data_IF_744254757554
#
_entry.id   IF_744254757554
#
_cell.length_a   1.000
_cell.length_b   1.000
_cell.length_c   1.000
_cell.angle_alpha   90.00
_cell.angle_beta   90.00
_cell.angle_gamma   90.00
#
_symmetry.space_group_name_H-M   'P 1'
#
loop_
_entity.id
_entity.type
_entity.pdbx_description
1 polymer ?
#
# COMPACT_ATOMS: atom_id res chain seq x y z
N UNK A 1 -89.11 13.61 19.06
CA UNK A 1 -87.59 13.22 19.35
C UNK A 1 -87.05 12.81 20.47
N UNK A 2 -87.38 11.34 20.08
CA UNK A 2 -86.65 10.69 21.53
C UNK A 2 -85.74 11.43 22.51
N UNK A 3 -85.88 10.73 23.92
CA UNK A 3 -84.93 11.30 24.59
C UNK A 3 -83.19 10.94 24.18
N UNK A 4 -83.12 9.79 24.68
CA UNK A 4 -82.25 8.63 23.46
C UNK A 4 -81.55 9.30 22.42
N UNK A 5 -81.73 10.06 21.25
CA UNK A 5 -82.05 10.39 19.58
C UNK A 5 -80.90 12.21 20.02
N UNK A 6 -81.31 12.58 20.99
CA UNK A 6 -80.78 13.98 21.31
C UNK A 6 -79.73 13.96 22.50
N UNK A 7 -79.60 12.81 23.27
CA UNK A 7 -78.25 12.05 23.94
C UNK A 7 -76.91 11.77 23.20
N UNK A 8 -77.99 11.09 21.71
CA UNK A 8 -76.77 10.19 20.43
C UNK A 8 -76.43 11.51 20.19
N UNK A 9 -76.97 12.65 19.30
CA UNK A 9 -76.58 13.87 18.77
C UNK A 9 -75.43 14.57 19.72
N UNK A 10 -76.04 14.55 21.26
CA UNK A 10 -75.01 15.88 22.02
C UNK A 10 -73.70 14.95 22.04
N UNK A 11 -73.56 13.47 22.16
CA UNK A 11 -72.35 12.77 22.24
C UNK A 11 -71.83 13.21 21.11
N UNK A 12 -72.09 12.63 19.64
CA UNK A 12 -71.26 12.81 18.45
C UNK A 12 -70.86 14.42 18.37
N UNK A 13 -72.41 15.49 18.14
CA UNK A 13 -71.30 16.77 18.64
C UNK A 13 -69.95 17.06 19.42
N UNK A 14 -70.32 16.40 20.66
CA UNK A 14 -69.12 16.61 21.86
C UNK A 14 -67.96 15.99 20.74
N UNK A 15 -68.07 14.43 20.57
CA UNK A 15 -66.80 13.97 19.89
C UNK A 15 -66.14 14.90 18.78
N UNK A 16 -67.13 15.03 17.96
CA UNK A 16 -66.58 16.19 16.78
C UNK A 16 -66.00 17.09 17.33
N UNK A 17 -66.37 18.02 18.03
CA UNK A 17 -65.80 19.14 18.43
C UNK A 17 -64.50 18.61 19.42
N UNK A 18 -64.50 17.33 20.57
CA UNK A 18 -63.34 17.30 21.08
C UNK A 18 -62.00 16.91 19.85
N UNK A 19 -62.72 16.00 18.89
CA UNK A 19 -61.11 15.53 17.60
C UNK A 19 -61.06 16.71 16.72
N UNK A 20 -61.66 17.94 16.79
CA UNK A 20 -61.54 19.19 15.61
C UNK A 20 -60.59 19.66 16.66
N UNK A 21 -60.10 19.73 17.79
CA UNK A 21 -59.85 20.26 18.94
C UNK A 21 -58.17 19.86 19.00
N UNK A 22 -58.33 18.28 19.38
CA UNK A 22 -57.85 17.89 19.26
C UNK A 22 -56.65 17.95 17.76
N UNK A 23 -57.28 17.55 16.55
CA UNK A 23 -56.64 17.86 15.59
C UNK A 23 -55.33 19.21 15.22
N UNK A 24 -56.51 20.22 15.91
CA UNK A 24 -55.79 21.23 15.54
C UNK A 24 -54.89 21.86 16.76
N UNK A 25 -54.28 21.18 17.87
CA UNK A 25 -53.74 21.63 18.78
C UNK A 25 -52.15 20.82 18.50
N UNK A 26 -51.94 20.13 17.68
CA UNK A 26 -50.57 19.21 17.14
C UNK A 26 -50.88 19.10 15.48
N UNK A 27 -50.80 20.40 14.91
CA UNK A 27 -50.72 20.23 13.98
C UNK A 27 -49.60 19.70 12.72
N UNK A 28 -48.11 19.76 13.83
CA UNK A 28 -47.43 19.36 12.97
C UNK A 28 -46.25 19.26 14.02
N UNK A 29 -45.78 18.30 13.54
CA UNK A 29 -44.52 17.64 14.00
C UNK A 29 -43.30 18.56 13.62
N UNK A 30 -42.73 18.72 14.50
CA UNK A 30 -41.29 20.00 14.95
C UNK A 30 -40.37 18.92 15.30
N UNK A 31 -38.99 19.26 14.50
CA UNK A 31 -37.47 18.71 14.86
C UNK A 31 -36.67 19.58 14.83
N UNK A 32 -36.11 19.55 16.12
CA UNK A 32 -34.99 20.63 16.24
C UNK A 32 -33.80 20.41 15.50
N UNK A 33 -33.24 21.61 14.53
CA UNK A 33 -32.39 21.26 13.52
C UNK A 33 -30.89 21.32 14.25
N UNK A 34 -30.23 20.80 14.38
CA UNK A 34 -28.48 20.87 15.25
C UNK A 34 -27.33 21.01 14.11
N UNK A 35 -26.69 21.37 14.53
CA UNK A 35 -25.45 21.77 13.66
C UNK A 35 -24.60 20.47 13.68
N UNK A 36 -24.01 20.14 12.33
CA UNK A 36 -23.74 19.03 11.58
C UNK A 36 -22.68 19.46 11.06
N UNK A 37 -21.45 18.71 10.82
CA UNK A 37 -20.64 18.26 10.17
C UNK A 37 -20.57 17.92 9.29
N UNK A 38 -20.32 17.13 8.04
CA UNK A 38 -20.71 16.10 7.21
C UNK A 38 -19.44 16.00 6.23
N UNK A 39 -18.88 15.11 6.18
CA UNK A 39 -17.66 15.02 5.42
C UNK A 39 -17.77 14.36 4.45
N UNK A 40 -17.90 14.38 2.66
CA UNK A 40 -18.40 13.61 1.61
C UNK A 40 -16.74 13.22 1.30
N UNK A 41 -17.04 11.63 1.62
CA UNK A 41 -15.76 10.76 1.04
C UNK A 41 -16.06 10.26 -0.56
N UNK A 42 -14.96 9.91 -1.06
CA UNK A 42 -14.21 9.27 -2.55
C UNK A 42 -13.97 7.74 -2.01
N UNK A 43 -14.31 6.54 -2.33
CA UNK A 43 -13.37 5.39 -2.14
C UNK A 43 -13.27 4.68 -3.57
N UNK A 44 -12.38 4.19 -3.41
CA UNK A 44 -12.17 3.13 -4.46
C UNK A 44 -10.66 2.43 -4.38
N UNK A 45 -10.28 2.10 -5.39
CA UNK A 45 -8.84 1.51 -5.93
C UNK A 45 -7.48 2.37 -6.39
N UNK A 46 -6.82 2.08 -6.54
CA UNK A 46 -5.68 3.34 -6.98
C UNK A 46 -4.66 2.99 -7.02
N UNK A 47 -3.38 3.06 -7.50
CA UNK A 47 -2.31 2.73 -7.87
C UNK A 47 -1.33 3.54 -6.80
N UNK A 48 -0.37 3.33 -6.52
CA UNK A 48 1.09 3.92 -5.61
C UNK A 48 2.22 4.22 -6.55
N UNK A 49 2.46 5.27 -7.04
CA UNK A 49 3.47 5.80 -7.98
C UNK A 49 4.41 6.68 -6.96
N UNK A 50 5.64 6.34 -7.95
CA UNK A 50 7.36 7.00 -6.65
C UNK A 50 7.94 7.56 -7.73
N UNK A 51 8.65 8.25 -7.18
CA UNK A 51 9.78 8.99 -7.94
C UNK A 51 10.97 7.99 -8.22
N UNK A 52 10.83 7.28 -9.59
CA UNK A 52 12.31 6.52 -9.40
C UNK A 52 12.73 6.35 -10.70
N UNK A 53 14.04 6.14 -10.43
CA UNK A 53 14.75 6.17 -11.36
C UNK A 53 15.51 4.58 -11.77
N UNK A 54 15.13 4.09 -12.76
CA UNK A 54 15.82 3.14 -13.77
C UNK A 54 17.06 2.29 -13.20
N UNK A 55 18.17 1.75 -12.58
CA UNK A 55 19.37 1.27 -13.19
C UNK A 55 19.73 0.68 -14.57
N UNK A 56 20.41 1.22 -15.24
CA UNK A 56 20.15 0.98 -16.50
C UNK A 56 21.94 0.51 -16.69
N UNK A 57 22.09 -0.81 -17.21
CA UNK A 57 23.45 -1.41 -17.88
C UNK A 57 23.78 -1.77 -19.16
N UNK A 58 24.59 -1.04 -20.20
CA UNK A 58 24.65 -1.83 -21.06
C UNK A 58 25.16 -3.11 -21.31
N UNK A 59 25.84 -3.89 -20.67
CA UNK A 59 26.52 -4.50 -20.47
C UNK A 59 25.49 -5.79 -20.86
N UNK A 60 25.81 -7.15 -21.59
CA UNK A 60 25.33 -8.21 -21.45
C UNK A 60 25.67 -9.30 -20.50
N UNK A 61 24.85 -9.49 -19.36
CA UNK A 61 24.91 -10.49 -18.23
C UNK A 61 24.12 -10.64 -17.12
N UNK A 62 24.27 -11.57 -16.38
CA UNK A 62 23.33 -11.72 -15.19
C UNK A 62 23.52 -10.47 -13.98
N UNK A 63 22.49 -9.51 -13.85
CA UNK A 63 22.82 -9.11 -12.13
C UNK A 63 22.98 -9.34 -11.15
N UNK A 64 23.89 -9.16 -10.27
CA UNK A 64 24.26 -9.73 -8.97
C UNK A 64 24.10 -8.27 -7.78
N UNK A 65 23.17 -8.03 -7.43
CA UNK A 65 22.50 -7.12 -6.35
C UNK A 65 23.54 -7.18 -5.50
N UNK A 66 24.21 -6.00 -4.46
CA UNK A 66 25.14 -5.84 -3.56
C UNK A 66 24.47 -5.92 -2.05
N UNK A 67 23.44 -5.15 -2.49
CA UNK A 67 22.74 -4.33 -1.98
C UNK A 67 20.86 -5.15 -1.38
N UNK A 68 20.42 -4.98 -0.25
CA UNK A 68 19.29 -5.38 0.15
C UNK A 68 18.11 -4.74 -0.21
N UNK A 69 17.42 -5.23 -0.67
CA UNK A 69 15.88 -4.22 -0.96
C UNK A 69 15.37 -3.26 0.03
N UNK A 70 15.26 -1.96 -0.31
CA UNK A 70 15.01 -1.57 0.85
C UNK A 70 16.53 -0.31 1.50
N UNK A 71 17.48 -0.67 0.89
CA UNK A 71 18.49 -0.14 1.82
C UNK A 71 18.90 1.43 0.92
N UNK A 72 19.15 2.31 1.69
CA UNK A 72 19.23 3.83 1.36
C UNK A 72 20.88 3.83 0.89
N UNK A 73 20.83 4.39 -0.72
CA UNK A 73 22.52 4.11 -1.46
C UNK A 73 22.27 5.98 -1.61
N UNK A 74 23.47 5.74 -1.78
CA UNK A 74 24.44 7.13 -2.20
C UNK A 74 24.43 7.79 -3.50
N UNK A 75 24.12 8.47 -4.14
CA UNK A 75 24.58 8.77 -5.82
C UNK A 75 25.99 8.00 -6.07
N UNK A 76 26.38 7.05 -6.76
CA UNK A 76 27.70 6.79 -7.28
C UNK A 76 28.34 5.47 -6.42
N UNK A 77 27.61 5.25 -5.97
CA UNK A 77 27.80 3.70 -4.66
C UNK A 77 27.52 2.69 -5.48
N UNK A 78 28.56 1.72 -5.67
CA UNK A 78 28.20 0.27 -5.79
C UNK A 78 26.88 -0.50 -5.40
N UNK A 79 25.74 -1.02 -6.27
CA UNK A 79 24.62 -1.21 -6.03
C UNK A 79 24.71 -2.76 -6.29
N UNK A 80 25.42 -2.78 -7.49
CA UNK A 80 25.37 -4.97 -7.91
C UNK A 80 26.86 -4.84 -8.64
N UNK A 81 26.83 -5.82 -9.42
CA UNK A 81 27.67 -6.07 -10.52
C UNK A 81 27.04 -6.61 -11.93
N UNK A 82 27.05 -6.97 -12.97
CA UNK A 82 27.14 -7.39 -14.03
C UNK A 82 28.08 -8.54 -14.74
N UNK A 83 27.96 -9.60 -14.29
CA UNK A 83 28.75 -10.24 -14.63
C UNK A 83 28.49 -10.85 -16.40
N UNK A 84 29.56 -10.37 -17.13
CA UNK A 84 29.13 -10.87 -18.58
C UNK A 84 30.32 -12.04 -19.03
N UNK A 85 29.36 -13.08 -19.49
CA UNK A 85 30.09 -13.62 -20.08
C UNK A 85 28.88 -15.12 -20.55
N UNK A 86 29.67 -16.05 -21.75
CA UNK A 86 28.53 -17.37 -21.46
C UNK A 86 29.03 -18.00 -20.07
N UNK A 87 27.97 -17.64 -19.53
CA UNK A 87 27.75 -19.02 -17.87
C UNK A 87 27.62 -20.33 -18.58
N UNK A 88 29.10 -20.59 -18.33
CA UNK A 88 29.23 -22.48 -18.77
C UNK A 88 28.70 -23.08 -17.32
N UNK A 89 27.19 -23.42 -17.30
CA UNK A 89 26.25 -23.80 -16.01
C UNK A 89 27.38 -25.06 -15.20
N UNK A 90 28.43 -25.38 -15.89
CA UNK A 90 28.83 -26.20 -15.63
C UNK A 90 30.33 -26.10 -14.87
N UNK A 91 31.02 -24.87 -14.95
CA UNK A 91 31.44 -24.19 -14.20
C UNK A 91 31.14 -23.55 -13.20
N UNK A 92 30.10 -23.05 -13.30
CA UNK A 92 29.22 -22.42 -11.96
C UNK A 92 28.85 -23.59 -10.90
N UNK A 93 28.10 -24.21 -11.25
CA UNK A 93 27.60 -25.97 -10.34
C UNK A 93 28.78 -25.99 -9.99
N UNK A 94 30.17 -26.32 -10.48
CA UNK A 94 31.75 -26.54 -9.47
C UNK A 94 32.36 -25.31 -8.64
N UNK A 95 32.01 -24.15 -9.09
CA UNK A 95 32.45 -23.00 -8.22
C UNK A 95 31.52 -23.25 -7.10
N UNK A 96 30.30 -23.37 -6.96
CA UNK A 96 29.29 -23.36 -6.42
C UNK A 96 29.65 -24.99 -5.12
N UNK A 97 30.22 -25.88 -5.42
CA UNK A 97 30.41 -27.01 -4.96
C UNK A 97 32.23 -26.67 -4.22
N UNK A 98 32.41 -26.10 -4.62
CA UNK A 98 33.79 -25.87 -4.44
C UNK A 98 34.15 -24.82 -3.19
N UNK A 99 32.82 -23.64 -3.40
CA UNK A 99 32.67 -22.95 -2.23
C UNK A 99 31.88 -23.43 -0.86
N UNK A 100 31.18 -23.96 -1.59
CA UNK A 100 30.09 -24.96 -0.14
C UNK A 100 31.42 -26.18 0.50
N UNK A 101 32.31 -26.53 0.00
CA UNK A 101 33.58 -27.15 0.71
C UNK A 101 34.67 -26.49 1.57
N UNK A 102 34.67 -25.64 1.42
CA UNK A 102 35.09 -24.60 1.77
C UNK A 102 34.66 -23.69 2.88
N UNK A 103 33.57 -23.39 3.15
CA UNK A 103 33.05 -23.12 4.06
C UNK A 103 32.22 -24.23 4.87
N UNK A 104 32.41 -25.18 4.46
CA UNK A 104 32.03 -26.54 5.54
C UNK A 104 33.36 -27.06 6.77
N UNK A 105 34.60 -26.77 5.54
CA UNK A 105 36.08 -26.51 6.10
C UNK A 105 35.87 -25.78 7.22
N UNK A 106 35.60 -23.80 6.97
CA UNK A 106 35.57 -23.47 7.85
C UNK A 106 34.80 -23.48 9.00
N UNK A 107 33.79 -23.79 8.92
CA UNK A 107 32.48 -24.21 9.90
C UNK A 107 32.96 -25.59 10.51
N UNK A 108 33.37 -26.45 10.26
CA UNK A 108 34.15 -27.48 10.95
C UNK A 108 35.17 -26.94 11.94
N UNK A 109 36.15 -25.67 11.40
CA UNK A 109 37.21 -25.11 12.27
C UNK A 109 36.43 -24.50 13.73
N UNK A 110 35.39 -23.76 13.33
CA UNK A 110 35.13 -22.81 14.68
C UNK A 110 34.25 -23.85 15.52
N UNK A 111 33.52 -25.34 14.82
CA UNK A 111 33.28 -26.27 15.95
C UNK A 111 34.15 -26.83 16.21
N UNK A 112 35.40 -26.87 16.01
CA UNK A 112 36.04 -27.61 16.45
C UNK A 112 37.31 -27.08 17.68
N UNK A 113 37.69 -26.01 17.37
CA UNK A 113 38.15 -25.34 18.34
C UNK A 113 37.15 -24.96 19.75
N UNK A 114 36.46 -25.28 19.66
CA UNK A 114 35.18 -25.45 20.84
C UNK A 114 35.33 -26.70 21.17
N UNK A 115 35.90 -27.69 20.55
CA UNK A 115 35.77 -29.38 21.31
C UNK A 115 37.39 -29.75 21.56
N UNK A 116 38.31 -29.10 20.71
CA UNK A 116 39.10 -29.27 20.63
C UNK A 116 39.94 -29.94 22.00
N UNK A 117 39.21 -30.15 23.42
CA UNK A 117 39.91 -30.65 24.34
C UNK A 117 39.38 -31.62 24.80
N UNK A 118 38.50 -32.59 24.30
CA UNK A 118 38.25 -34.14 24.63
C UNK A 118 37.39 -35.18 23.37
N UNK A 119 37.88 -36.11 23.63
CA UNK A 119 37.90 -37.21 22.86
C UNK A 119 36.49 -37.68 23.37
N UNK A 120 35.83 -37.48 24.84
CA UNK A 120 34.57 -37.97 24.97
C UNK A 120 33.59 -37.55 24.09
N UNK A 121 33.51 -36.15 24.00
CA UNK A 121 33.10 -35.11 23.39
C UNK A 121 32.72 -35.70 21.76
N UNK A 122 33.49 -36.04 20.88
CA UNK A 122 33.72 -36.23 19.92
C UNK A 122 32.87 -37.86 19.77
N UNK A 123 33.20 -38.57 20.04
CA UNK A 123 32.24 -39.60 20.52
C UNK A 123 31.26 -39.45 20.97
N UNK A 124 30.66 -38.60 21.49
CA UNK A 124 29.07 -38.66 21.69
C UNK A 124 27.86 -37.56 19.83
N UNK A 125 29.19 -37.05 19.88
CA UNK A 125 28.63 -35.88 18.37
C UNK A 125 29.10 -37.65 17.23
N UNK A 126 29.70 -38.32 16.71
CA UNK A 126 29.52 -39.01 16.38
C UNK A 126 28.49 -40.28 16.30
N UNK A 127 28.22 -40.83 17.37
CA UNK A 127 27.02 -41.39 17.69
C UNK A 127 25.49 -40.58 17.72
N UNK A 128 25.24 -39.20 17.90
CA UNK A 128 24.56 -38.39 17.77
C UNK A 128 23.78 -38.53 15.98
N UNK A 129 25.32 -37.87 15.10
CA UNK A 129 25.10 -37.79 13.78
C UNK A 129 24.64 -39.45 13.17
N UNK A 130 25.21 -40.72 13.50
CA UNK A 130 24.86 -41.73 13.36
C UNK A 130 23.74 -42.13 13.57
N UNK A 131 23.07 -41.55 14.37
CA UNK A 131 21.65 -42.12 15.05
C UNK A 131 20.71 -40.77 13.95
N UNK A 132 21.14 -40.13 13.40
CA UNK A 132 20.57 -38.72 12.68
C UNK A 132 20.58 -39.34 11.49
N UNK A 133 21.49 -39.97 11.02
CA UNK A 133 21.54 -40.96 9.89
C UNK A 133 20.25 -41.99 9.30
N UNK A 134 20.40 -42.42 10.49
CA UNK A 134 19.58 -43.73 10.52
C UNK A 134 18.24 -43.46 10.66
N UNK A 135 17.96 -42.19 11.32
CA UNK A 135 16.36 -41.56 11.45
C UNK A 135 16.26 -41.02 10.09
N UNK A 136 16.90 -39.82 9.31
CA UNK A 136 16.90 -39.76 8.19
C UNK A 136 16.71 -40.77 6.85
N UNK A 137 17.07 -41.98 7.10
CA UNK A 137 17.26 -43.06 6.19
C UNK A 137 15.94 -43.76 6.72
N UNK A 138 15.52 -44.21 7.80
CA UNK A 138 14.06 -44.59 8.06
C UNK A 138 13.00 -43.66 7.69
N UNK A 139 12.95 -42.05 7.30
CA UNK A 139 12.06 -41.03 6.75
C UNK A 139 12.40 -41.33 5.15
N UNK A 140 13.14 -41.68 4.42
CA UNK A 140 13.84 -41.62 2.76
C UNK A 140 14.19 -39.67 2.85
N UNK A 141 14.52 -39.79 3.42
CA UNK A 141 15.43 -38.26 3.58
C UNK A 141 16.76 -38.67 2.70
N UNK A 142 16.76 -38.37 1.97
CA UNK A 142 18.49 -38.87 1.72
C UNK A 142 19.06 -37.54 1.43
N UNK A 143 18.60 -36.26 1.41
CA UNK A 143 19.51 -35.25 1.57
C UNK A 143 19.71 -34.60 2.69
N UNK A 144 19.16 -35.17 3.84
CA UNK A 144 19.58 -34.71 5.13
C UNK A 144 20.80 -35.79 5.68
N UNK A 145 20.38 -37.18 4.96
CA UNK A 145 21.27 -38.47 5.40
C UNK A 145 23.17 -38.00 4.78
N UNK A 146 22.70 -37.68 3.51
CA UNK A 146 23.92 -37.32 2.94
C UNK A 146 24.53 -35.76 3.64
N UNK A 147 23.63 -34.82 4.04
CA UNK A 147 24.08 -33.45 4.88
C UNK A 147 24.96 -34.19 5.71
N UNK A 148 24.24 -35.65 7.10
CA UNK A 148 24.79 -35.70 7.80
C UNK A 148 25.87 -36.96 7.61
N UNK A 149 26.27 -37.39 6.89
CA UNK A 149 26.82 -38.36 6.69
C UNK A 149 28.38 -37.18 5.95
N UNK A 150 28.08 -36.26 5.02
CA UNK A 150 29.45 -34.74 4.92
C UNK A 150 30.00 -34.44 6.29
N UNK A 151 28.74 -34.65 7.35
CA UNK A 151 29.20 -33.32 8.38
C UNK A 151 30.55 -34.63 9.47
N UNK A 152 30.12 -36.45 9.08
CA UNK A 152 30.44 -37.22 9.67
C UNK A 152 31.87 -37.50 8.88
N UNK A 153 32.40 -37.25 7.98
CA UNK A 153 33.47 -37.55 7.10
C UNK A 153 34.64 -36.44 7.58
N UNK A 154 33.80 -35.34 7.40
CA UNK A 154 34.69 -33.99 8.19
C UNK A 154 35.15 -34.55 9.67
N UNK A 155 34.36 -34.76 10.29
CA UNK A 155 34.53 -35.10 11.82
C UNK A 155 35.95 -36.08 11.98
N UNK A 156 35.31 -37.45 10.77
CA UNK A 156 36.80 -38.48 10.40
C UNK A 156 37.82 -38.18 9.81
N UNK A 157 38.00 -36.76 9.08
CA UNK A 157 39.20 -36.74 8.84
C UNK A 157 39.95 -35.46 9.38
N UNK A 158 39.03 -34.95 10.26
CA UNK A 158 39.48 -34.05 11.21
C UNK A 158 40.42 -35.10 12.59
N UNK A 159 39.80 -35.73 13.11
CA UNK A 159 40.03 -36.85 14.34
C UNK A 159 41.59 -37.53 13.38
N UNK A 160 41.67 -37.89 12.65
CA UNK A 160 43.33 -38.15 11.65
C UNK A 160 43.77 -37.41 11.26
N UNK A 161 43.71 -35.91 11.03
CA UNK A 161 44.51 -34.90 10.71
C UNK A 161 44.81 -34.13 12.04
N UNK A 162 44.04 -34.44 13.34
CA UNK A 162 44.64 -33.77 14.71
C UNK A 162 46.30 -34.47 15.19
N UNK A 163 46.66 -35.13 13.94
CA UNK A 163 47.57 -36.01 14.37
C UNK A 163 48.85 -35.51 13.23
N UNK A 164 48.51 -34.63 11.68
CA UNK A 164 49.23 -33.55 11.49
C UNK A 164 48.96 -32.73 10.97
N UNK A 165 49.15 -31.43 11.85
CA UNK A 165 48.73 -30.12 11.45
C UNK A 165 49.02 -29.64 10.00
N UNK A 166 49.37 -30.27 9.49
CA UNK A 166 49.73 -29.58 7.69
C UNK A 166 48.71 -29.96 6.69
N UNK A 167 48.48 -31.20 6.58
CA UNK A 167 47.17 -31.63 5.39
C UNK A 167 46.00 -30.73 5.46
N UNK A 168 45.47 -30.15 6.21
CA UNK A 168 43.89 -29.66 6.22
C UNK A 168 44.13 -28.55 5.75
N UNK A 169 45.70 -27.49 5.80
CA UNK A 169 45.62 -26.19 5.55
C UNK A 169 46.12 -25.99 4.26
N UNK A 170 47.02 -26.86 3.82
CA UNK A 170 47.42 -27.73 2.50
C UNK A 170 45.98 -27.35 1.67
N UNK A 171 45.21 -28.13 2.06
CA UNK A 171 43.51 -29.07 1.66
C UNK A 171 43.02 -27.61 1.25
N UNK A 172 42.91 -26.69 2.35
CA UNK A 172 41.77 -24.81 2.15
C UNK A 172 42.63 -24.50 1.07
N UNK A 173 44.26 -24.42 1.24
CA UNK A 173 44.91 -23.55 0.12
C UNK A 173 44.73 -24.18 -1.06
N UNK A 174 44.17 -25.59 -1.45
CA UNK A 174 44.42 -25.93 -2.63
C UNK A 174 42.83 -25.49 -3.18
N UNK A 175 42.03 -26.04 -2.27
CA UNK A 175 40.80 -25.48 -2.61
C UNK A 175 40.46 -24.44 -2.76
N UNK A 176 40.56 -23.09 -2.39
CA UNK A 176 40.94 -21.65 -2.64
C UNK A 176 41.70 -21.44 -3.52
N UNK A 177 42.86 -22.16 -3.89
CA UNK A 177 43.43 -21.81 -5.45
C UNK A 177 42.33 -22.40 -6.53
N UNK A 178 41.84 -23.34 -6.26
CA UNK A 178 40.90 -23.82 -7.15
C UNK A 178 39.35 -22.82 -7.66
N UNK A 179 38.97 -22.42 -6.32
CA UNK A 179 37.97 -21.32 -6.23
C UNK A 179 38.41 -20.22 -7.09
N UNK A 180 39.70 -19.95 -6.91
CA UNK A 180 40.15 -18.99 -7.73
C UNK A 180 40.33 -18.74 -9.24
N UNK A 181 40.87 -20.24 -9.76
CA UNK A 181 40.94 -20.78 -10.84
C UNK A 181 39.52 -20.68 -11.52
N UNK A 182 38.89 -21.23 -11.03
CA UNK A 182 36.91 -21.14 -11.36
C UNK A 182 36.58 -20.20 -11.32
N UNK A 183 36.58 -18.93 -10.51
CA UNK A 183 36.30 -17.38 -10.57
C UNK A 183 36.96 -17.14 -11.99
N UNK A 184 38.39 -17.02 -11.95
CA UNK A 184 39.25 -16.30 -12.97
C UNK A 184 38.40 -17.01 -14.57
N UNK A 185 37.73 -18.26 -14.18
CA UNK A 185 37.45 -18.76 -15.36
C UNK A 185 36.27 -18.41 -15.83
N UNK A 186 35.68 -18.32 -14.82
CA UNK A 186 33.71 -17.97 -15.04
C UNK A 186 34.07 -16.35 -15.29
N UNK A 187 35.15 -15.98 -14.57
CA UNK A 187 35.28 -14.20 -14.73
C UNK A 187 35.70 -13.79 -15.68
N UNK A 188 34.02 -13.33 -16.52
CA UNK A 188 33.86 -12.65 -17.46
C UNK A 188 33.80 -11.39 -16.73
N UNK A 189 34.11 -10.44 -17.57
CA UNK A 189 34.03 -8.69 -17.07
C UNK A 189 33.24 -8.33 -16.03
N UNK A 190 33.86 -8.62 -14.61
CA UNK A 190 32.12 -7.39 -13.55
C UNK A 190 32.39 -6.07 -13.76
N UNK A 191 31.37 -6.31 -14.09
CA UNK A 191 31.07 -4.66 -14.28
C UNK A 191 30.14 -4.11 -12.90
N UNK A 192 31.32 -3.08 -12.32
CA UNK A 192 30.06 -2.52 -11.43
C UNK A 192 29.48 -1.46 -11.59
N UNK A 193 27.91 -1.70 -10.79
CA UNK A 193 26.97 -1.02 -11.16
C UNK A 193 26.59 0.02 -10.12
N UNK A 194 26.71 1.57 -10.60
CA UNK A 194 26.96 2.46 -9.68
C UNK A 194 25.22 2.79 -9.79
N UNK A 195 24.68 3.30 -8.56
CA UNK A 195 23.26 4.24 -8.03
C UNK A 195 23.35 5.35 -8.94
N UNK A 196 22.50 5.50 -10.25
CA UNK A 196 22.29 7.11 -11.01
C UNK A 196 21.94 8.26 -9.97
N UNK A 197 21.15 8.00 -8.75
CA UNK A 197 20.53 8.36 -7.72
C UNK A 197 20.82 8.34 -6.75
N UNK A 198 20.35 9.13 -5.67
CA UNK A 198 20.52 8.63 -3.93
C UNK A 198 18.84 8.79 -3.66
N UNK A 199 18.66 7.15 -2.97
CA UNK A 199 17.19 6.82 -2.39
C UNK A 199 17.51 5.38 -1.65
N UNK A 200 16.15 4.74 -1.86
CA UNK A 200 16.20 3.34 -1.44
C UNK A 200 16.41 2.70 -2.61
N UNK A 201 16.93 1.53 -2.73
CA UNK A 201 17.42 0.45 -3.55
C UNK A 201 16.21 -0.63 -3.46
N UNK A 202 16.08 -1.32 -4.90
CA UNK A 202 14.98 -2.26 -5.33
C UNK A 202 15.79 -2.98 -6.49
N UNK A 203 15.64 -4.36 -6.38
CA UNK A 203 16.08 -4.87 -7.19
C UNK A 203 15.38 -5.81 -7.94
N UNK A 204 13.89 -5.39 -8.41
CA UNK A 204 12.56 -5.66 -9.07
C UNK A 204 11.90 -4.32 -9.76
N UNK A 205 11.98 -4.46 -10.98
CA UNK A 205 11.45 -3.76 -11.80
C UNK A 205 9.72 -3.95 -11.98
N UNK A 206 8.81 -3.38 -12.12
CA UNK A 206 7.58 -3.52 -12.59
C UNK A 206 6.60 -3.09 -13.39
N UNK A 207 7.69 -2.09 -14.28
CA UNK A 207 7.22 -1.00 -15.37
C UNK A 207 6.00 -0.18 -15.71
N UNK A 208 6.00 0.60 -13.81
CA UNK A 208 5.50 1.58 -13.27
C UNK A 208 6.69 2.63 -12.98
N UNK A 209 7.63 2.58 -13.62
CA UNK A 209 8.87 3.64 -12.91
C UNK A 209 8.69 4.76 -13.49
N UNK A 210 8.56 4.93 -14.92
CA UNK A 210 7.93 6.25 -15.12
C UNK A 210 6.91 6.86 -15.46
N UNK A 211 5.98 6.52 -14.93
CA UNK A 211 4.51 6.87 -14.22
C UNK A 211 4.55 7.99 -13.25
N UNK A 212 5.25 7.38 -11.82
CA UNK A 212 5.57 8.38 -11.02
C UNK A 212 6.48 9.52 -10.95
N UNK A 213 7.19 9.99 -12.34
CA UNK A 213 7.89 10.87 -12.74
C UNK A 213 6.89 12.45 -12.52
N UNK A 214 7.85 13.02 -11.82
CA UNK A 214 6.86 14.15 -11.53
C UNK A 214 6.26 14.96 -12.84
N UNK A 215 7.06 14.75 -14.37
CA UNK A 215 6.45 15.53 -15.10
C UNK A 215 5.49 14.57 -16.20
N UNK A 216 5.00 13.61 -15.52
CA UNK A 216 4.40 12.75 -16.60
C UNK A 216 3.01 12.80 -15.21
N UNK A 217 3.28 12.16 -13.93
CA UNK A 217 2.22 11.91 -13.40
C UNK A 217 1.27 12.42 -13.03
N UNK A 218 1.14 13.97 -13.49
CA UNK A 218 0.27 15.19 -13.66
C UNK A 218 -0.81 14.69 -14.79
N UNK A 219 -0.20 14.72 -15.88
CA UNK A 219 -0.85 14.23 -17.30
C UNK A 219 -1.43 13.15 -17.36
N UNK A 220 -1.28 11.82 -16.72
CA UNK A 220 -2.23 10.65 -16.55
C UNK A 220 -3.76 10.47 -16.67
N UNK A 221 -4.08 10.01 -17.45
CA UNK A 221 -5.69 9.90 -18.25
C UNK A 221 -6.28 8.34 -17.02
N UNK A 222 -6.98 8.16 -17.38
CA UNK A 222 -8.27 7.06 -16.82
C UNK A 222 -7.73 5.66 -17.46
N UNK A 223 -7.35 6.43 -19.02
CA UNK A 223 -7.33 4.93 -19.70
C UNK A 223 -5.92 4.32 -19.16
N UNK A 224 -4.70 5.61 -19.09
CA UNK A 224 -3.35 5.45 -18.73
C UNK A 224 -3.43 4.06 -17.25
N UNK A 225 -4.21 4.59 -16.10
CA UNK A 225 -4.06 3.96 -14.64
C UNK A 225 -5.07 2.56 -15.02
N UNK A 226 -6.02 2.63 -16.27
CA UNK A 226 -6.89 1.52 -16.08
C UNK A 226 -5.77 0.50 -16.55
N UNK A 227 -4.68 0.99 -17.50
CA UNK A 227 -4.38 -0.27 -18.06
C UNK A 227 -2.60 -0.34 -16.94
N UNK A 228 -2.36 0.00 -16.01
CA UNK A 228 -1.64 -0.09 -15.16
C UNK A 228 -1.39 -1.68 -14.95
N UNK A 229 -2.46 -2.48 -14.80
CA UNK A 229 -2.59 -3.87 -14.09
C UNK A 229 -2.16 -4.89 -14.84
N UNK A 230 -1.99 -4.77 -16.18
CA UNK A 230 -1.78 -5.56 -17.70
C UNK A 230 -0.58 -4.85 -17.52
N UNK A 231 0.06 -3.89 -17.95
CA UNK A 231 1.32 -3.38 -17.66
C UNK A 231 2.45 -4.27 -17.15
N UNK A 232 1.88 -3.96 -15.70
CA UNK A 232 2.64 -4.69 -14.17
C UNK A 232 2.70 -6.54 -14.90
N UNK A 233 1.97 -7.05 -15.48
CA UNK A 233 1.74 -8.52 -15.66
C UNK A 233 2.55 -8.99 -16.96
N UNK A 234 2.77 -8.08 -17.90
CA UNK A 234 2.91 -8.63 -18.88
C UNK A 234 4.66 -7.77 -19.19
N UNK A 235 4.83 -6.55 -18.22
CA UNK A 235 6.18 -6.49 -18.19
C UNK A 235 7.70 -7.70 -18.31
N UNK A 236 8.41 -7.29 -19.19
CA UNK A 236 9.68 -7.83 -18.67
C UNK A 236 10.95 -6.68 -18.92
N UNK A 237 11.41 -6.99 -17.63
CA UNK A 237 12.42 -5.67 -17.97
C UNK A 237 13.44 -6.07 -19.34
N UNK A 238 13.88 -4.85 -19.65
CA UNK A 238 14.94 -4.96 -21.33
C UNK A 238 16.19 -5.32 -20.67
N UNK A 239 17.21 -5.92 -21.76
CA UNK A 239 18.14 -6.84 -20.98
C UNK A 239 19.18 -5.43 -20.24
N UNK A 240 18.98 -4.31 -20.45
CA UNK A 240 20.20 -3.30 -19.84
C UNK A 240 19.19 -2.69 -18.87
N UNK A 241 17.97 -3.32 -18.32
CA UNK A 241 17.23 -2.75 -16.91
C UNK A 241 17.36 -3.57 -15.87
N UNK A 242 17.99 -3.19 -14.60
CA UNK A 242 18.54 -3.98 -13.57
C UNK A 242 17.66 -4.01 -12.26
N UNK A 243 17.62 -3.06 -12.27
CA UNK A 243 17.11 -2.15 -10.37
C UNK A 243 16.41 -1.41 -10.97
N UNK A 244 15.89 -0.39 -9.43
CA UNK A 244 15.47 0.76 -9.41
C UNK A 244 16.75 1.65 -8.14
N UNK A 245 16.10 2.45 -8.07
CA UNK A 245 16.37 3.58 -6.92
C UNK A 245 15.02 4.51 -6.88
N UNK A 246 14.81 4.60 -5.52
CA UNK A 246 13.18 5.33 -5.29
C UNK A 246 14.04 6.49 -4.37
N UNK A 247 13.71 7.67 -5.61
CA UNK A 247 14.82 8.91 -5.16
C UNK A 247 13.89 9.75 -4.63
N UNK A 248 12.70 10.02 -4.67
CA UNK A 248 11.55 10.83 -4.57
C UNK A 248 11.23 10.44 -2.50
N UNK A 249 10.70 11.63 -2.15
CA UNK A 249 9.99 11.09 -0.65
C UNK A 249 8.50 11.94 -1.10
N UNK A 250 8.01 12.19 -2.54
CA UNK A 250 6.68 12.15 -2.57
C UNK A 250 6.07 11.06 -3.05
N UNK A 251 5.70 10.47 -2.79
CA UNK A 251 4.59 9.52 -3.65
C UNK A 251 3.39 10.21 -3.90
N UNK A 252 2.65 9.23 -5.16
CA UNK A 252 1.14 10.02 -5.42
C UNK A 252 0.58 8.44 -5.45
N UNK A 253 -1.16 8.72 -5.31
CA UNK A 253 -2.09 8.03 -5.54
C UNK A 253 -2.45 8.32 -7.03
N UNK A 254 -2.81 7.51 -7.77
CA UNK A 254 -3.56 7.64 -9.23
C UNK A 254 -4.90 6.45 -9.15
N UNK A 255 -6.12 7.24 -9.55
CA UNK A 255 -6.90 6.38 -9.42
C UNK A 255 -8.11 7.11 -10.29
N UNK A 256 -8.64 5.92 -11.03
CA UNK A 256 -9.66 6.09 -11.79
C UNK A 256 -10.99 5.93 -10.73
N UNK A 257 -11.76 7.50 -10.83
CA UNK A 257 -13.04 7.47 -10.32
C UNK A 257 -13.87 8.10 -11.56
N UNK A 258 -15.53 7.90 -10.95
CA UNK A 258 -16.62 8.59 -11.90
C UNK A 258 -16.29 10.18 -11.56
N UNK A 259 -16.65 10.61 -12.79
CA UNK A 259 -16.99 12.50 -13.13
C UNK A 259 -17.32 12.70 -11.62
N UNK A 260 -19.25 11.99 -11.68
CA UNK A 260 -20.19 12.39 -10.14
C UNK A 260 -19.52 12.48 -8.80
N UNK A 261 -18.41 11.54 -8.68
CA UNK A 261 -18.06 11.14 -7.45
C UNK A 261 -17.11 12.73 -6.96
N UNK A 262 -16.16 12.83 -8.07
CA UNK A 262 -15.20 14.01 -7.98
C UNK A 262 -15.85 15.48 -8.13
N UNK A 263 -17.20 15.33 -8.02
CA UNK A 263 -17.50 17.22 -8.27
C UNK A 263 -16.93 17.74 -7.47
N UNK A 264 -16.92 17.86 -6.32
CA UNK A 264 -15.98 18.37 -5.34
C UNK A 264 -14.75 18.48 -4.76
N UNK A 265 -13.94 17.85 -5.98
CA UNK A 265 -12.89 18.03 -6.00
C UNK A 265 -12.30 18.39 -6.76
N UNK A 266 -11.13 19.34 -6.25
CA UNK A 266 -10.50 20.23 -7.59
C UNK A 266 -8.87 20.25 -7.28
N UNK A 267 -8.38 20.77 -8.65
CA UNK A 267 -7.06 20.60 -8.67
C UNK A 267 -6.17 21.35 -7.41
N UNK A 268 -5.39 21.34 -6.68
CA UNK A 268 -5.23 22.59 -5.35
C UNK A 268 -5.60 21.67 -4.60
N UNK A 269 -6.86 21.73 -3.82
CA UNK A 269 -7.47 21.09 -2.92
C UNK A 269 -6.45 20.35 -1.96
N UNK A 270 -6.59 20.51 -1.02
CA UNK A 270 -6.15 19.92 0.62
C UNK A 270 -7.49 19.04 0.79
N UNK A 271 -6.87 17.98 1.20
CA UNK A 271 -7.29 16.47 1.61
C UNK A 271 -6.67 15.82 2.45
N UNK A 272 -7.26 14.91 3.34
CA UNK A 272 -7.08 13.63 3.89
C UNK A 272 -7.14 12.73 3.01
N UNK A 273 -6.23 11.38 3.38
CA UNK A 273 -5.99 10.73 2.50
C UNK A 273 -6.11 9.51 3.60
N UNK A 274 -6.98 8.18 3.28
CA UNK A 274 -6.42 6.97 3.92
C UNK A 274 -6.37 6.17 2.79
N UNK A 275 -4.86 5.34 2.93
CA UNK A 275 -4.91 4.03 2.46
C UNK A 275 -4.80 2.77 2.90
N UNK A 276 -5.62 1.72 2.72
CA UNK A 276 -6.03 0.53 2.80
C UNK A 276 -6.65 0.59 4.89
N UNK A 277 -7.05 1.48 5.26
CA UNK A 277 -7.78 1.75 6.65
C UNK A 277 -6.77 1.87 7.50
N UNK A 278 -5.70 2.57 6.89
CA UNK A 278 -4.39 3.28 8.13
C UNK A 278 -5.48 4.51 7.99
N UNK A 279 -4.25 5.62 9.22
CA UNK A 279 -4.56 6.57 9.64
C UNK A 279 -4.57 7.94 8.21
N UNK A 280 -5.64 8.52 8.39
CA UNK A 280 -5.30 9.25 7.31
C UNK A 280 -4.48 10.38 7.16
N UNK A 281 -3.77 10.78 6.08
CA UNK A 281 -2.84 11.25 6.06
C UNK A 281 -2.99 12.75 5.17
N UNK A 282 -2.39 13.97 5.63
CA UNK A 282 -2.49 15.23 4.39
C UNK A 282 -1.94 14.76 3.31
N UNK A 283 -3.17 15.21 2.31
CA UNK A 283 -2.21 15.16 0.93
C UNK A 283 -3.01 16.57 -0.21
N UNK A 284 -2.50 16.36 -1.25
CA UNK A 284 -2.79 17.56 -2.05
C UNK A 284 -3.23 17.08 -3.44
N UNK A 285 -4.29 17.70 -4.00
CA UNK A 285 -5.08 17.00 -5.46
C UNK A 285 -3.87 17.51 -6.15
N UNK A 286 -2.98 16.57 -6.77
CA UNK A 286 -2.29 17.19 -8.06
C UNK A 286 -2.69 17.67 -9.53
N UNK A 287 -3.59 16.26 -9.45
CA UNK A 287 -3.99 16.69 -11.11
C UNK A 287 -5.58 15.99 -10.90
N UNK A 288 -6.39 16.84 -11.73
CA UNK A 288 -7.59 16.45 -11.89
C UNK A 288 -8.23 16.29 -13.38
N UNK A 289 -8.26 14.92 -14.33
CA UNK A 289 -8.40 14.66 -15.49
C UNK A 289 -9.64 14.26 -16.00
N UNK A 290 -10.58 14.94 -16.32
CA UNK A 290 -11.89 14.27 -16.68
C UNK A 290 -11.41 14.22 -18.46
N UNK A 291 -12.37 12.83 -18.24
CA UNK A 291 -12.63 11.91 -19.83
C UNK A 291 -13.92 11.63 -19.73
N UNK A 292 -14.73 11.56 -20.73
CA UNK A 292 -15.81 10.58 -21.21
C UNK A 292 -16.66 10.08 -19.73
N UNK A 293 -16.82 11.00 -18.70
CA UNK A 293 -17.57 10.93 -17.76
C UNK A 293 -16.56 9.93 -16.49
N UNK A 294 -15.13 9.63 -16.69
CA UNK A 294 -14.42 9.37 -15.59
C UNK A 294 -13.69 10.50 -15.30
N UNK A 295 -12.90 10.22 -14.48
CA UNK A 295 -11.93 11.19 -14.10
C UNK A 295 -10.53 10.43 -13.27
N UNK A 296 -9.27 10.91 -14.26
CA UNK A 296 -7.97 10.75 -13.45
C UNK A 296 -8.16 11.03 -12.44
N UNK A 297 -7.88 10.84 -11.18
CA UNK A 297 -7.48 11.88 -10.02
C UNK A 297 -5.86 11.04 -9.39
N UNK A 298 -5.16 12.36 -9.11
CA UNK A 298 -3.99 12.00 -8.70
C UNK A 298 -3.79 13.09 -7.63
N UNK A 299 -3.32 12.02 -6.40
CA UNK A 299 -3.11 12.68 -4.99
C UNK A 299 -1.58 13.14 -4.96
N UNK A 300 -1.30 13.90 -4.63
CA UNK A 300 -0.02 14.06 -3.87
C UNK A 300 0.66 13.90 -2.22
N UNK A 301 1.64 12.80 -1.69
CA UNK A 301 1.50 12.84 -0.66
C UNK A 301 2.98 13.01 -0.35
N UNK A 302 3.62 13.37 0.70
CA UNK A 302 5.05 13.49 1.53
C UNK A 302 5.00 13.15 2.93
N UNK A 303 3.96 12.36 3.15
CA UNK A 303 3.49 11.89 4.67
C UNK A 303 3.63 10.30 4.76
N UNK A 304 4.40 9.88 5.61
CA UNK A 304 4.61 8.40 5.69
C UNK A 304 3.61 7.92 5.90
N UNK A 305 3.25 6.24 5.19
CA UNK A 305 2.37 5.75 5.22
C UNK A 305 2.99 4.16 5.39
N UNK A 306 2.38 2.98 6.13
CA UNK A 306 3.09 1.95 6.50
C UNK A 306 3.21 1.15 5.20
N UNK A 307 4.04 0.22 4.87
CA UNK A 307 4.03 -0.40 3.96
C UNK A 307 3.94 0.19 2.43
N UNK A 308 3.78 1.27 2.64
CA UNK A 308 3.19 2.16 0.96
C UNK A 308 4.88 2.03 0.03
N UNK A 309 5.56 1.48 0.56
CA UNK A 309 6.79 1.08 -0.91
C UNK A 309 6.37 0.04 -0.59
N UNK A 310 5.97 -1.06 -0.18
CA UNK A 310 6.05 -2.22 -1.05
C UNK A 310 4.93 -3.06 -1.62
N UNK A 311 4.11 -2.04 -2.44
CA UNK A 311 3.08 -1.76 -2.86
C UNK A 311 2.66 -0.90 -4.05
N UNK A 312 1.76 -1.90 -5.06
CA UNK A 312 1.35 -0.64 -6.04
C UNK A 312 0.02 -0.53 -5.79
N UNK A 313 -0.63 -1.43 -5.63
CA UNK A 313 -2.22 -1.24 -5.31
C UNK A 313 -2.80 -1.04 -4.28
N UNK A 314 -3.68 -0.34 -3.99
CA UNK A 314 -4.29 0.08 -2.53
C UNK A 314 -6.04 0.54 -2.88
N UNK A 315 -6.43 0.11 -1.43
CA UNK A 315 -7.73 0.38 -1.44
C UNK A 315 -7.69 2.39 -0.68
N UNK A 316 -8.70 3.21 -1.32
CA UNK A 316 -8.34 4.45 -1.13
C UNK A 316 -9.57 5.05 -0.28
N UNK A 317 -9.70 6.14 0.53
CA UNK A 317 -10.42 6.91 0.90
C UNK A 317 -10.42 8.14 1.22
N UNK A 318 -10.74 9.17 0.51
CA UNK A 318 -10.12 10.80 0.14
C UNK A 318 -11.39 11.19 1.24
N UNK A 319 -11.36 12.28 2.35
CA UNK A 319 -12.11 12.97 2.63
C UNK A 319 -11.85 14.46 1.95
N UNK A 320 -12.94 15.05 1.54
CA UNK A 320 -13.16 15.86 0.59
C UNK A 320 -13.44 17.22 1.92
N UNK A 321 -14.37 18.49 1.45
CA UNK A 321 -14.38 19.67 2.50
C UNK A 321 -15.68 19.24 2.95
N UNK A 322 -15.28 19.54 4.66
CA UNK A 322 -16.15 19.76 5.46
C UNK A 322 -17.38 20.55 5.09
N UNK A 323 -18.59 19.87 5.27
CA UNK A 323 -19.84 20.93 4.79
C UNK A 323 -20.74 21.22 6.07
N UNK A 324 -20.40 22.16 7.31
CA UNK A 324 -20.82 22.68 8.36
C UNK A 324 -22.00 23.35 8.19
N UNK A 325 -22.68 22.97 8.90
CA UNK A 325 -24.64 23.82 8.81
C UNK A 325 -25.55 23.18 9.80
N UNK A 326 -26.57 23.50 9.23
CA UNK A 326 -27.91 23.10 10.11
C UNK A 326 -28.50 21.84 9.43
N UNK A 327 -28.13 20.61 10.43
CA UNK A 327 -28.93 19.40 9.95
C UNK A 327 -30.71 19.27 9.77
N UNK A 328 -31.49 19.42 8.68
CA UNK A 328 -32.55 19.58 8.43
C UNK A 328 -33.26 18.23 7.75
N UNK A 329 -34.47 17.40 8.23
CA UNK A 329 -35.09 16.55 6.95
C UNK A 329 -35.30 16.74 5.86
N UNK A 330 -34.81 16.12 4.97
CA UNK A 330 -35.43 16.28 3.46
C UNK A 330 -36.99 16.72 2.85
N UNK A 331 -37.55 15.60 4.17
CA UNK A 331 -38.87 15.91 4.24
C UNK A 331 -39.89 17.33 4.67
N UNK A 332 -38.99 17.78 5.06
CA UNK A 332 -39.17 19.71 5.81
C UNK A 332 -38.96 20.45 4.34
N UNK A 333 -38.15 20.30 3.86
CA UNK A 333 -37.47 20.84 2.54
C UNK A 333 -38.95 21.38 1.74
N UNK A 334 -38.99 22.58 1.44
CA UNK A 334 -40.37 23.21 0.54
C UNK A 334 -39.45 24.06 -0.52
N UNK A 335 -40.12 24.65 -1.92
CA UNK A 335 -39.85 24.95 -3.06
C UNK A 335 -41.05 25.63 -2.71
N UNK A 336 -40.71 27.35 -2.58
CA UNK A 336 -41.74 28.81 -2.77
C UNK A 336 -40.96 29.66 -3.91
N UNK A 337 -42.10 29.21 -5.19
CA UNK A 337 -41.27 30.21 -5.84
C UNK A 337 -40.19 29.38 -6.76
N UNK A 338 -39.38 30.58 -6.77
CA UNK A 338 -37.77 30.46 -6.94
C UNK A 338 -36.86 29.85 -6.14
N UNK A 339 -37.06 29.91 -4.79
CA UNK A 339 -36.28 29.63 -3.34
C UNK A 339 -37.08 28.40 -2.88
N UNK A 340 -36.16 27.76 -2.08
CA UNK A 340 -35.45 26.87 -1.46
C UNK A 340 -35.47 27.18 0.55
N UNK A 341 -36.36 26.49 0.59
CA UNK A 341 -36.52 26.78 2.39
C UNK A 341 -36.80 25.40 3.09
N UNK A 342 -37.35 25.98 4.55
CA UNK A 342 -37.87 25.21 5.76
C UNK A 342 -38.88 26.37 6.70
N UNK A 343 -40.39 25.61 6.46
CA UNK A 343 -41.49 26.39 7.97
C UNK A 343 -40.23 26.22 9.22
N UNK A 344 -40.31 27.18 9.81
CA UNK A 344 -39.75 27.24 11.34
C UNK A 344 -40.65 27.65 12.57
N UNK A 345 -40.72 26.96 13.42
CA UNK A 345 -41.56 27.07 14.53
C UNK A 345 -40.77 28.18 15.14
N UNK A 346 -41.56 29.51 15.76
CA UNK A 346 -40.38 30.33 16.85
C UNK A 346 -41.18 29.75 18.11
N UNK A 347 -40.25 30.57 18.93
CA UNK A 347 -40.74 30.28 20.62
C UNK A 347 -41.81 30.74 20.67
N UNK A 348 -42.55 31.89 20.15
CA UNK A 348 -43.85 32.24 20.60
C UNK A 348 -45.12 31.66 19.34
N UNK A 349 -44.83 30.15 19.04
CA UNK A 349 -45.23 29.36 18.04
C UNK A 349 -46.08 30.14 16.61
N UNK A 350 -44.73 31.13 16.27
CA UNK A 350 -45.54 31.70 14.78
C UNK A 350 -44.19 30.88 14.36
N UNK A 351 -45.18 30.06 13.22
CA UNK A 351 -44.64 29.67 11.91
C UNK A 351 -44.25 30.57 10.68
N UNK A 352 -42.92 30.61 10.12
CA UNK A 352 -42.62 31.32 9.49
C UNK A 352 -41.59 30.75 8.56
N UNK A 353 -41.70 30.82 6.99
CA UNK A 353 -40.75 30.37 5.89
C UNK A 353 -39.41 31.23 6.46
N UNK A 354 -38.46 30.46 6.01
CA UNK A 354 -36.82 31.03 6.65
C UNK A 354 -36.57 30.22 4.69
N UNK A 355 -35.74 31.17 4.47
CA UNK A 355 -34.71 30.28 2.98
C UNK A 355 -33.96 30.08 3.51
N UNK A 356 -33.09 29.06 2.45
CA UNK A 356 -31.85 27.94 3.26
C UNK A 356 -31.25 27.54 1.98
N UNK A 357 -29.54 28.06 2.09
CA UNK A 357 -28.57 27.51 1.01
C UNK A 357 -28.51 26.09 1.28
N UNK A 358 -29.23 24.98 0.27
CA UNK A 358 -28.17 23.45 0.74
C UNK A 358 -27.10 23.40 0.32
N UNK A 359 -26.13 22.48 1.45
CA UNK A 359 -24.79 22.31 1.26
C UNK A 359 -24.60 20.98 0.21
N UNK A 360 -25.19 20.24 1.42
CA UNK A 360 -24.95 18.69 0.78
C UNK A 360 -26.06 18.08 0.98
N UNK A 361 -26.04 16.83 0.80
CA UNK A 361 -27.29 15.46 0.97
C UNK A 361 -26.55 14.70 2.47
N UNK A 362 -27.06 14.38 3.30
CA UNK A 362 -26.99 13.24 4.29
C UNK A 362 -28.06 12.06 4.57
N UNK A 363 -27.80 11.23 3.77
CA UNK A 363 -29.00 10.46 3.96
C UNK A 363 -30.37 10.76 3.72
N UNK A 364 -31.62 11.14 4.50
CA UNK A 364 -32.76 11.27 4.98
C UNK A 364 -32.61 12.94 4.94
N UNK A 365 -31.33 13.49 5.25
CA UNK A 365 -31.42 14.91 5.66
C UNK A 365 -30.56 15.74 4.72
N UNK A 366 -30.74 17.15 4.65
CA UNK A 366 -29.82 17.74 4.58
C UNK A 366 -29.15 18.68 5.33
N UNK A 367 -28.02 19.41 4.72
CA UNK A 367 -27.18 20.12 5.96
C UNK A 367 -27.34 21.27 4.87
N UNK A 368 -27.55 22.73 5.95
CA UNK A 368 -28.04 23.83 5.39
C UNK A 368 -27.49 24.75 5.98
N UNK A 369 -26.76 26.07 4.74
CA UNK A 369 -26.35 27.21 5.85
C UNK A 369 -26.81 27.66 6.73
N UNK A 370 -26.63 28.10 7.37
CA UNK A 370 -26.94 28.40 8.92
C UNK A 370 -27.11 29.91 8.88
N UNK A 371 -26.57 30.48 7.95
CA UNK A 371 -26.94 31.93 7.10
C UNK A 371 -27.65 32.16 5.71
N UNK A 372 -28.68 32.53 5.34
CA UNK A 372 -29.04 32.25 3.72
C UNK A 372 -28.87 33.81 3.00
N UNK A 373 -27.77 33.78 2.50
CA UNK A 373 -27.69 35.03 1.26
C UNK A 373 -28.83 35.49 0.21
N UNK A 374 -30.06 35.95 0.53
CA UNK A 374 -30.76 36.28 -0.86
C UNK A 374 -30.20 36.94 -2.27
N UNK A 375 -30.86 36.00 -3.35
CA UNK A 375 -30.10 36.67 -4.22
C UNK A 375 -30.54 38.25 -4.65
N UNK A 376 -30.21 38.79 -5.37
CA UNK A 376 -30.20 40.57 -5.75
C UNK A 376 -31.69 40.21 -6.53
N UNK A 377 -32.93 41.16 -6.12
CA UNK A 377 -34.12 41.47 -6.15
C UNK A 377 -35.28 40.48 -5.50
N UNK A 378 -34.41 39.63 -4.70
CA UNK A 378 -35.55 38.33 -3.79
C UNK A 378 -36.76 39.03 -3.09
N UNK A 379 -37.43 38.48 -3.06
CA UNK A 379 -38.74 39.54 -2.23
C UNK A 379 -38.89 38.32 -0.64
N UNK A 380 -37.98 37.69 -0.31
CA UNK A 380 -37.79 36.64 0.73
C UNK A 380 -36.79 37.34 1.75
N UNK A 381 -36.76 37.01 3.27
CA UNK A 381 -35.80 37.98 3.81
C UNK A 381 -35.15 36.90 4.48
N UNK A 382 -33.51 36.74 4.97
CA UNK A 382 -32.69 35.90 5.62
C UNK A 382 -33.73 35.16 6.84
#
# INVERSE_FOLDING_TARGET
>A
MNRTVKIILAAAALTAVLSTFLYFRYPYDTLTAEMAEVHKTVTGSGFILRGETVVENESTGVFEPLVKDGTRVARGSTVGTVISGDLDEKLAKQLEDVTGRIDDIKRSESIADLYASDDARIYSVVKELAADIRAAAEKSDYSAAQDCKNRLSIIAEKSAASKTGGARDELLLSLQKEQYELETRLGGVRDEIAAPAAGFFYSSLDGLEYYGNADVVGTLKAEDIDGFSEIMKEFKPDSGQLAKIEDSYAWYLAATVKQSEAVDISQGDAVMLSIDEQAAVSATVLAKNEENGTCALIIKSTRSVQGITDKRTCEFEIETKAFRGLRVPAEAIRVKGDVTGVYVVSENKAVSFKCVDMLCRDGDFYVVKNKYTPPEGSKFQA
#
